data_IF_211537295053
#
_entry.id   IF_211537295053
#
_cell.length_a   1.000
_cell.length_b   1.000
_cell.length_c   1.000
_cell.angle_alpha   90.00
_cell.angle_beta   90.00
_cell.angle_gamma   90.00
#
_symmetry.space_group_name_H-M   'P 1'
#
loop_
_entity.id
_entity.type
_entity.pdbx_description
1 polymer ?
#
# COMPACT_ATOMS: atom_id res chain seq x y z
N UNK A 1 -38.49 -3.49 10.99
CA UNK A 1 -38.23 -4.77 9.83
C UNK A 1 -36.81 -5.11 10.21
N UNK A 2 -36.78 -6.46 10.26
CA UNK A 2 -35.50 -7.23 10.74
C UNK A 2 -34.65 -7.21 9.65
N UNK A 3 -33.62 -6.33 9.64
CA UNK A 3 -32.45 -6.16 8.40
C UNK A 3 -32.09 -7.45 8.33
N UNK A 4 -31.96 -8.11 7.05
CA UNK A 4 -32.10 -9.09 5.82
C UNK A 4 -30.09 -9.36 6.32
N UNK A 5 -30.02 -10.38 7.61
CA UNK A 5 -28.66 -10.71 7.36
C UNK A 5 -27.70 -11.32 6.57
N UNK A 6 -27.58 -10.39 5.33
CA UNK A 6 -26.96 -11.13 4.15
C UNK A 6 -25.88 -12.10 4.73
N UNK A 7 -26.07 -13.48 4.40
CA UNK A 7 -25.37 -14.45 4.37
C UNK A 7 -23.89 -14.00 4.03
N UNK A 8 -22.75 -13.46 4.76
CA UNK A 8 -21.27 -13.11 3.99
C UNK A 8 -21.36 -13.93 2.32
N UNK A 9 -20.07 -13.42 2.09
CA UNK A 9 -19.78 -13.29 0.37
C UNK A 9 -19.58 -15.13 0.22
N UNK A 10 -19.29 -16.02 -0.52
CA UNK A 10 -19.02 -17.44 -0.22
C UNK A 10 -17.38 -17.54 0.16
N UNK A 11 -16.74 -16.52 -0.20
CA UNK A 11 -15.30 -16.34 0.19
C UNK A 11 -14.85 -15.94 1.68
N UNK A 12 -16.08 -16.33 2.33
CA UNK A 12 -15.76 -15.61 3.99
C UNK A 12 -16.02 -16.80 4.93
N UNK A 13 -15.27 -16.70 5.85
CA UNK A 13 -15.77 -17.57 7.34
C UNK A 13 -17.38 -18.27 7.11
N UNK A 14 -17.48 -19.03 7.51
CA UNK A 14 -18.81 -19.74 7.90
C UNK A 14 -19.60 -18.35 8.80
N UNK A 15 -20.75 -18.66 8.34
CA UNK A 15 -21.20 -17.43 9.12
C UNK A 15 -21.50 -18.27 10.32
N UNK A 16 -21.40 -17.63 11.84
CA UNK A 16 -21.81 -18.06 13.06
C UNK A 16 -22.08 -16.85 13.53
N UNK A 17 -23.75 -16.75 14.05
CA UNK A 17 -24.23 -15.70 15.10
C UNK A 17 -23.76 -15.28 16.20
N UNK A 18 -23.31 -16.45 17.22
CA UNK A 18 -22.70 -16.55 18.02
C UNK A 18 -21.59 -15.87 18.08
N UNK A 19 -20.83 -16.11 17.36
CA UNK A 19 -19.34 -15.65 17.17
C UNK A 19 -19.52 -14.21 16.87
N UNK A 20 -20.40 -13.69 15.97
CA UNK A 20 -20.75 -12.49 15.78
C UNK A 20 -21.49 -11.90 17.07
N UNK A 21 -22.30 -11.81 17.64
CA UNK A 21 -22.68 -11.18 18.96
C UNK A 21 -21.56 -11.18 20.07
N UNK A 22 -20.92 -12.26 20.46
CA UNK A 22 -19.55 -11.94 21.09
C UNK A 22 -18.58 -11.36 20.62
N UNK A 23 -18.34 -11.07 19.41
CA UNK A 23 -17.68 -9.50 18.82
C UNK A 23 -18.13 -8.30 19.12
N UNK A 24 -19.67 -8.47 18.86
CA UNK A 24 -20.51 -6.93 18.85
C UNK A 24 -20.19 -6.84 20.32
N UNK A 25 -20.81 -7.50 21.55
CA UNK A 25 -20.53 -7.47 22.82
C UNK A 25 -19.25 -6.77 23.39
N UNK A 26 -18.29 -7.55 22.67
CA UNK A 26 -16.77 -7.38 22.88
C UNK A 26 -16.53 -5.67 22.34
N UNK A 27 -16.31 -5.05 21.50
CA UNK A 27 -16.65 -4.23 20.72
C UNK A 27 -17.71 -3.12 21.66
N UNK A 28 -18.94 -3.36 22.30
CA UNK A 28 -19.10 -2.60 22.83
C UNK A 28 -18.03 -2.18 24.55
N UNK A 29 -18.27 -3.98 25.01
CA UNK A 29 -17.21 -3.28 26.20
C UNK A 29 -15.57 -2.74 26.11
N UNK A 30 -15.40 -2.89 24.69
CA UNK A 30 -14.07 -1.62 24.19
C UNK A 30 -14.59 0.02 24.07
N UNK A 31 -15.34 0.26 23.64
CA UNK A 31 -15.94 1.60 23.76
C UNK A 31 -15.90 2.33 25.39
N UNK A 32 -16.04 1.42 26.15
CA UNK A 32 -16.32 2.25 27.50
C UNK A 32 -15.12 2.37 28.00
N UNK A 33 -13.80 1.49 27.49
CA UNK A 33 -12.35 1.47 27.87
C UNK A 33 -11.28 2.69 27.84
N UNK A 34 -10.67 2.82 28.59
CA UNK A 34 -9.52 4.18 28.31
C UNK A 34 -8.71 3.82 27.00
N UNK A 35 -8.61 5.15 26.31
CA UNK A 35 -8.19 5.11 25.09
C UNK A 35 -6.86 4.39 24.21
N UNK A 36 -6.18 3.87 25.35
CA UNK A 36 -4.73 2.64 25.09
C UNK A 36 -5.36 1.33 24.93
N UNK A 37 -6.54 0.91 25.91
CA UNK A 37 -6.50 0.11 25.99
C UNK A 37 -7.85 -0.61 25.04
N UNK A 38 -8.65 0.92 24.55
CA UNK A 38 -9.61 0.59 23.35
C UNK A 38 -9.03 0.31 22.07
N UNK A 39 -7.63 1.17 21.59
CA UNK A 39 -6.75 1.02 20.92
C UNK A 39 -6.08 -0.19 20.82
N UNK A 40 -5.57 -1.03 21.83
CA UNK A 40 -5.00 -1.97 21.79
C UNK A 40 -6.09 -3.36 21.65
N UNK A 41 -7.47 -3.08 21.62
CA UNK A 41 -8.39 -4.35 21.14
C UNK A 41 -8.59 -4.22 19.75
N UNK A 42 -8.53 -3.03 19.01
CA UNK A 42 -9.18 -2.97 18.05
C UNK A 42 -7.39 -3.22 16.78
N UNK A 43 -6.88 -3.21 17.45
CA UNK A 43 -5.45 -3.81 16.67
C UNK A 43 -5.74 -5.27 16.41
N UNK A 44 -6.13 -5.82 17.30
CA UNK A 44 -6.26 -7.37 17.10
C UNK A 44 -6.99 -8.06 16.80
N UNK A 45 -8.02 -7.04 16.08
CA UNK A 45 -9.41 -7.28 14.72
C UNK A 45 -9.35 -5.90 13.69
N UNK A 46 -7.98 -5.52 13.20
CA UNK A 46 -8.07 -5.07 12.10
C UNK A 46 -7.59 -6.10 10.96
N UNK A 47 -7.75 -5.72 9.44
CA UNK A 47 -8.38 -6.75 8.68
C UNK A 47 -8.11 -6.04 7.28
N UNK A 48 -9.23 -5.82 7.21
CA UNK A 48 -9.51 -4.68 5.55
C UNK A 48 -8.96 -3.68 5.23
N UNK A 49 -8.24 -2.61 6.23
CA UNK A 49 -7.38 -1.06 6.28
C UNK A 49 -5.73 -2.36 6.09
N UNK A 50 -5.72 -2.96 6.38
CA UNK A 50 -4.72 -3.90 6.32
C UNK A 50 -4.04 -4.32 4.96
N UNK A 51 -5.31 -5.19 4.11
CA UNK A 51 -5.33 -5.35 2.89
C UNK A 51 -5.18 -4.21 2.04
N UNK A 52 -5.87 -2.69 2.28
CA UNK A 52 -5.56 -1.83 1.61
C UNK A 52 -4.15 -1.08 1.84
N UNK A 53 -3.34 -1.00 2.80
CA UNK A 53 -2.63 -0.76 2.86
C UNK A 53 -1.42 -1.83 2.27
N UNK A 54 -1.38 -2.72 1.98
CA UNK A 54 -0.52 -4.24 1.18
C UNK A 54 -0.42 -3.44 -0.10
N UNK A 55 -1.73 -2.99 -0.64
CA UNK A 55 -1.90 -2.60 -2.12
C UNK A 55 -1.27 -1.09 -2.07
N UNK A 56 -1.82 -0.09 -1.24
CA UNK A 56 -1.24 1.02 -1.29
C UNK A 56 0.58 1.10 -1.32
N UNK A 57 1.18 0.14 -0.54
CA UNK A 57 2.55 0.53 -0.27
C UNK A 57 3.44 -0.44 -1.49
N UNK A 58 2.52 -0.33 -2.70
CA UNK A 58 3.28 -1.13 -4.12
C UNK A 58 4.17 -0.06 -4.32
N UNK A 59 4.60 -0.77 -5.87
CA UNK A 59 5.21 0.03 -6.99
C UNK A 59 5.15 1.77 -7.23
N UNK A 60 4.01 1.96 -6.84
CA UNK A 60 3.68 3.19 -7.62
C UNK A 60 3.64 4.37 -6.71
N UNK A 61 3.81 3.94 -5.12
CA UNK A 61 3.75 4.76 -4.05
C UNK A 61 5.20 4.66 -3.10
N UNK A 62 5.98 3.51 -3.67
CA UNK A 62 7.57 3.35 -3.74
C UNK A 62 7.76 4.75 -4.81
N UNK A 63 8.09 4.17 -5.78
CA UNK A 63 8.15 5.26 -6.61
C UNK A 63 7.94 6.48 -6.89
N UNK A 64 7.10 6.77 -6.52
CA UNK A 64 6.82 8.38 -6.34
C UNK A 64 7.75 8.66 -4.63
N UNK A 65 7.53 8.43 -4.19
CA UNK A 65 8.72 8.54 -3.00
C UNK A 65 10.09 8.51 -2.84
N UNK A 66 10.40 7.57 -3.90
CA UNK A 66 12.19 7.86 -4.62
C UNK A 66 12.06 8.89 -5.07
N UNK A 67 11.40 9.55 -5.72
CA UNK A 67 11.78 10.53 -6.58
C UNK A 67 11.43 11.79 -6.11
N UNK A 68 10.22 11.77 -5.15
CA UNK A 68 10.32 13.00 -4.15
C UNK A 68 11.48 13.62 -3.63
N UNK A 69 11.93 12.01 -2.78
CA UNK A 69 12.90 12.11 -1.94
C UNK A 69 14.27 12.94 -2.70
N UNK A 70 14.78 12.16 -3.75
CA UNK A 70 15.76 12.29 -5.08
C UNK A 70 15.97 13.05 -5.33
N UNK A 71 14.82 14.16 -5.98
CA UNK A 71 14.88 15.33 -6.98
C UNK A 71 14.58 16.24 -5.92
N UNK A 72 13.56 16.39 -4.37
CA UNK A 72 13.41 17.80 -4.10
C UNK A 72 13.57 17.69 -2.25
N UNK A 73 14.31 16.74 -1.83
CA UNK A 73 14.52 16.34 -0.64
C UNK A 73 13.94 16.11 0.19
N UNK A 74 13.42 17.09 1.45
CA UNK A 74 12.39 16.43 2.14
C UNK A 74 11.44 17.89 1.89
N UNK A 75 11.49 18.38 0.90
CA UNK A 75 10.05 19.51 0.38
C UNK A 75 9.19 19.26 0.16
N UNK A 76 8.97 17.79 -0.19
CA UNK A 76 7.39 17.50 -0.41
C UNK A 76 6.69 16.34 0.39
N UNK A 77 7.57 15.87 1.48
CA UNK A 77 6.97 14.96 3.08
C UNK A 77 5.29 15.73 3.15
N UNK A 78 4.67 16.65 2.91
CA UNK A 78 4.00 16.89 3.18
C UNK A 78 2.58 16.36 2.97
N UNK A 79 2.99 16.05 1.33
CA UNK A 79 2.19 15.07 0.76
C UNK A 79 1.52 13.82 0.95
N UNK A 80 2.51 13.22 1.37
CA UNK A 80 2.17 12.47 2.22
C UNK A 80 0.77 12.20 3.02
N UNK A 81 0.81 12.90 4.46
CA UNK A 81 -0.28 12.35 5.19
C UNK A 81 -1.74 13.10 4.59
N UNK A 82 -1.49 14.13 3.58
CA UNK A 82 -2.44 14.79 3.22
C UNK A 82 -3.08 13.50 1.65
N UNK A 83 -2.18 13.16 1.09
CA UNK A 83 -2.73 12.18 -0.23
C UNK A 83 -3.10 10.89 0.95
N UNK A 84 -2.84 10.33 1.95
CA UNK A 84 -3.62 9.25 3.01
C UNK A 84 -4.34 9.58 3.62
N UNK A 85 -4.66 11.18 3.73
CA UNK A 85 -5.83 11.71 4.84
C UNK A 85 -6.92 11.88 3.85
N UNK A 86 -6.78 11.97 2.84
CA UNK A 86 -7.80 12.05 1.43
C UNK A 86 -8.40 10.93 1.20
N UNK A 87 -7.53 9.64 0.82
CA UNK A 87 -7.70 8.57 0.68
C UNK A 87 -8.73 7.58 2.14
N UNK A 88 -8.32 7.93 3.15
CA UNK A 88 -8.62 7.68 4.04
C UNK A 88 -10.12 8.08 4.40
N UNK A 89 -10.54 9.33 4.32
CA UNK A 89 -11.83 10.12 4.25
C UNK A 89 -12.72 9.61 3.56
N UNK A 90 -12.57 8.76 1.94
CA UNK A 90 -13.08 8.19 0.97
C UNK A 90 -13.35 7.10 1.50
N UNK A 91 -12.42 6.29 1.88
CA UNK A 91 -12.62 4.68 2.38
C UNK A 91 -14.06 4.53 4.07
N UNK A 92 -13.60 5.81 4.60
CA UNK A 92 -14.16 5.94 5.80
C UNK A 92 -15.96 6.46 5.37
N UNK A 93 -15.88 6.82 4.27
CA UNK A 93 -17.36 7.47 3.53
C UNK A 93 -17.82 6.01 3.08
N UNK A 94 -17.33 5.53 2.04
CA UNK A 94 -17.79 4.44 1.81
C UNK A 94 -17.65 3.12 2.51
N UNK A 95 -17.04 3.08 3.25
CA UNK A 95 -16.96 2.22 4.64
C UNK A 95 -18.18 2.76 5.96
N UNK A 96 -18.65 3.75 5.76
CA UNK A 96 -20.07 3.81 6.95
C UNK A 96 -20.72 3.84 6.04
N UNK A 97 -21.29 3.92 4.58
CA UNK A 97 -22.37 3.37 3.49
C UNK A 97 -22.61 2.06 3.70
N UNK A 98 -21.49 1.60 3.42
CA UNK A 98 -21.76 -0.16 3.04
C UNK A 98 -21.92 -1.01 4.96
N UNK A 99 -21.28 -0.45 5.85
CA UNK A 99 -21.52 -1.00 6.92
C UNK A 99 -23.28 -0.85 7.56
N UNK A 100 -23.77 0.37 7.10
CA UNK A 100 -24.90 0.96 7.62
C UNK A 100 -26.26 -0.10 6.66
N UNK A 101 -26.08 0.02 5.44
CA UNK A 101 -26.78 -0.39 4.27
C UNK A 101 -26.97 -2.13 4.71
N UNK A 102 -25.65 -2.90 4.75
CA UNK A 102 -25.16 -4.08 4.66
C UNK A 102 -24.78 -4.36 2.72
N UNK A 103 -25.53 -3.64 2.26
CA UNK A 103 -25.68 -3.68 0.73
C UNK A 103 -24.17 -3.90 0.19
N UNK A 104 -24.34 -4.69 -0.71
CA UNK A 104 -23.23 -4.42 -1.93
C UNK A 104 -22.86 -3.59 -2.78
N UNK A 105 -22.07 -3.02 -2.98
CA UNK A 105 -21.74 -1.33 -3.37
C UNK A 105 -22.34 -1.19 -4.95
N UNK A 106 -21.66 -2.50 -5.23
CA UNK A 106 -22.26 -2.59 -7.17
C UNK A 106 -23.76 -2.77 -7.58
N UNK A 107 -24.52 -3.45 -6.86
CA UNK A 107 -25.96 -3.53 -7.31
C UNK A 107 -26.47 -2.24 -6.44
N UNK A 108 -25.98 -1.63 -5.05
CA UNK A 108 -26.98 -0.69 -4.98
C UNK A 108 -26.25 0.77 -5.85
N UNK A 109 -24.90 0.86 -6.39
CA UNK A 109 -25.44 2.17 -7.31
C UNK A 109 -25.90 2.01 -8.62
N UNK A 110 -25.68 0.42 -9.35
CA UNK A 110 -26.31 0.15 -10.31
C UNK A 110 -28.40 0.76 -9.91
N UNK A 111 -28.75 0.60 -8.95
CA UNK A 111 -29.82 0.99 -8.27
C UNK A 111 -30.26 2.73 -7.92
N UNK A 112 -29.25 3.13 -7.35
CA UNK A 112 -29.51 4.36 -6.91
C UNK A 112 -28.84 5.84 -7.78
N UNK A 113 -27.50 5.53 -8.78
CA UNK A 113 -27.13 5.73 -9.85
C UNK A 113 -27.87 5.55 -11.25
N UNK A 114 -27.10 4.99 -11.80
CA UNK A 114 -27.56 4.32 -12.96
C UNK A 114 -26.58 2.89 -13.48
N UNK A 115 -27.25 2.06 -13.51
CA UNK A 115 -26.63 0.49 -14.52
C UNK A 115 -25.20 1.11 -14.87
N UNK A 116 -25.06 1.73 -15.84
CA UNK A 116 -23.76 1.94 -16.70
C UNK A 116 -22.77 2.99 -15.73
N UNK A 117 -23.07 3.59 -14.43
CA UNK A 117 -22.17 4.12 -13.67
C UNK A 117 -21.77 3.00 -12.81
N UNK A 118 -22.53 1.98 -12.52
CA UNK A 118 -21.88 0.57 -11.83
C UNK A 118 -20.76 -0.35 -12.59
N UNK A 119 -20.91 0.03 -14.10
CA UNK A 119 -20.71 -0.95 -15.28
C UNK A 119 -19.40 0.06 -15.37
N UNK A 120 -19.17 1.36 -15.48
CA UNK A 120 -18.49 1.93 -15.98
C UNK A 120 -17.01 1.85 -14.42
N UNK A 121 -17.55 1.88 -13.12
CA UNK A 121 -16.40 2.01 -12.27
C UNK A 121 -16.12 0.65 -11.65
N UNK A 122 -16.92 -0.84 -12.34
CA UNK A 122 -16.27 -2.11 -12.59
C UNK A 122 -15.14 -2.40 -13.62
N UNK A 123 -15.47 -1.99 -14.76
CA UNK A 123 -14.42 -2.44 -15.80
C UNK A 123 -13.65 -1.22 -15.42
N UNK A 124 -13.47 0.45 -14.96
CA UNK A 124 -12.09 1.27 -14.84
C UNK A 124 -11.83 0.32 -13.61
N UNK A 125 -11.67 -0.23 -12.83
CA UNK A 125 -11.79 -1.76 -11.34
C UNK A 125 -10.39 -2.51 -12.30
N UNK A 126 -10.97 -3.11 -12.84
CA UNK A 126 -10.48 -4.10 -13.82
C UNK A 126 -9.36 -3.58 -14.76
N UNK A 127 -9.60 -2.77 -15.30
CA UNK A 127 -9.20 -1.79 -16.14
C UNK A 127 -7.84 -1.08 -15.52
N UNK A 128 -7.45 -0.39 -14.22
CA UNK A 128 -6.91 0.13 -13.30
C UNK A 128 -6.19 -0.98 -12.86
N UNK A 129 -6.79 -2.00 -12.64
CA UNK A 129 -5.77 -3.12 -11.65
C UNK A 129 -4.40 -4.33 -12.63
N UNK A 130 -5.09 -4.38 -14.10
CA UNK A 130 -4.14 -4.91 -15.11
C UNK A 130 -2.91 -3.73 -15.31
N UNK A 131 -3.42 -2.29 -15.57
CA UNK A 131 -2.69 -1.35 -15.84
C UNK A 131 -1.56 -1.55 -14.67
N UNK A 132 -2.06 -1.56 -13.74
CA UNK A 132 -1.33 -1.57 -12.10
C UNK A 132 -0.26 -2.40 -11.73
N UNK A 133 -0.55 -3.32 -12.28
CA UNK A 133 0.62 -4.86 -12.53
C UNK A 133 1.97 -4.72 -13.18
N UNK A 134 1.64 -3.81 -14.58
CA UNK A 134 3.20 -3.60 -14.86
C UNK A 134 3.99 -2.91 -14.07
N UNK A 135 3.96 -2.00 -13.73
CA UNK A 135 4.90 -1.34 -13.16
C UNK A 135 5.62 -2.53 -11.66
N UNK A 136 4.11 -2.86 -11.02
CA UNK A 136 5.03 -4.09 -9.62
C UNK A 136 5.71 -5.00 -10.43
N UNK A 137 5.61 -5.99 -11.80
CA UNK A 137 6.32 -6.68 -12.18
C UNK A 137 7.60 -6.27 -12.72
N UNK A 138 7.47 -4.93 -13.58
CA UNK A 138 8.62 -4.17 -13.87
C UNK A 138 9.94 -3.88 -12.82
N UNK A 139 9.34 -3.39 -11.55
CA UNK A 139 10.01 -3.51 -10.04
C UNK A 139 10.60 -5.24 -9.72
N UNK A 140 9.79 -5.83 -9.71
CA UNK A 140 10.47 -7.09 -9.28
C UNK A 140 11.54 -8.04 -10.30
N UNK A 141 11.48 -7.35 -11.05
CA UNK A 141 11.75 -7.73 -12.48
C UNK A 141 13.26 -7.03 -12.46
N UNK A 142 12.81 -5.90 -11.72
CA UNK A 142 14.47 -4.76 -12.47
C UNK A 142 15.11 -5.28 -11.15
N UNK A 143 14.24 -5.67 -10.01
CA UNK A 143 15.19 -6.26 -8.51
C UNK A 143 15.98 -7.74 -8.84
N UNK A 144 15.27 -8.71 -9.44
CA UNK A 144 15.67 -9.81 -9.79
C UNK A 144 17.03 -9.50 -10.40
N UNK A 145 16.66 -9.10 -11.36
CA UNK A 145 17.90 -9.20 -12.64
C UNK A 145 19.02 -8.24 -11.60
N UNK A 146 19.07 -7.06 -11.04
CA UNK A 146 20.37 -6.54 -10.06
C UNK A 146 21.04 -7.52 -9.19
N UNK A 147 20.16 -8.97 -8.68
CA UNK A 147 20.61 -9.49 -7.72
C UNK A 147 21.43 -10.76 -8.59
N UNK A 148 20.75 -10.90 -9.89
CA UNK A 148 21.42 -11.64 -10.77
C UNK A 148 23.18 -11.28 -10.98
N UNK A 149 23.15 -9.91 -11.80
CA UNK A 149 24.38 -9.12 -11.57
C UNK A 149 25.31 -9.33 -10.26
N UNK A 150 24.89 -9.34 -9.07
CA UNK A 150 25.80 -9.29 -7.88
C UNK A 150 26.28 -11.00 -7.76
N UNK A 151 25.27 -11.52 -7.95
CA UNK A 151 25.48 -13.30 -8.46
C UNK A 151 26.69 -13.51 -10.09
N UNK A 152 26.92 -12.39 -10.72
CA UNK A 152 27.83 -12.66 -11.76
C UNK A 152 27.45 -13.10 -12.77
N UNK A 153 25.77 -12.45 -13.46
CA UNK A 153 25.06 -12.76 -14.25
C UNK A 153 24.87 -11.59 -14.99
N UNK A 154 25.24 -11.56 -16.66
CA UNK A 154 25.43 -10.18 -16.68
C UNK A 154 23.62 -9.77 -16.90
N UNK A 155 23.13 -9.03 -17.20
CA UNK A 155 21.33 -8.86 -17.41
C UNK A 155 21.43 -7.77 -17.84
N UNK A 156 22.08 -6.90 -18.53
CA UNK A 156 22.23 -5.38 -19.25
C UNK A 156 23.14 -6.01 -20.25
N UNK A 157 22.09 -5.49 -21.65
CA UNK A 157 23.54 -5.10 -22.80
C UNK A 157 24.42 -4.50 -22.48
N UNK A 158 25.52 -4.11 -23.12
CA UNK A 158 26.08 -3.34 -23.39
C UNK A 158 25.81 -1.61 -24.61
N UNK A 159 25.12 -2.90 -25.30
CA UNK A 159 24.47 -1.67 -26.77
C UNK A 159 22.95 -2.03 -26.49
N UNK A 160 22.56 -2.01 -25.11
CA UNK A 160 21.36 -1.39 -24.77
C UNK A 160 19.99 -2.34 -24.49
N UNK A 161 19.20 -2.72 -23.57
CA UNK A 161 18.42 -3.27 -23.59
C UNK A 161 19.05 -4.55 -22.36
N UNK A 162 18.74 -5.65 -22.72
CA UNK A 162 19.02 -7.03 -21.91
C UNK A 162 19.63 -7.80 -22.48
N UNK A 163 20.65 -8.64 -21.86
CA UNK A 163 20.48 -10.28 -22.23
C UNK A 163 19.67 -11.08 -22.37
N UNK A 164 19.92 -11.95 -23.18
CA UNK A 164 19.15 -13.47 -23.13
C UNK A 164 18.80 -14.15 -21.99
N UNK A 165 20.20 -13.90 -20.66
CA UNK A 165 19.92 -13.78 -19.14
C UNK A 165 19.05 -13.07 -18.67
N UNK A 166 19.32 -11.92 -19.03
CA UNK A 166 18.48 -10.89 -18.27
C UNK A 166 16.51 -10.95 -18.74
N UNK A 167 16.09 -11.30 -19.55
CA UNK A 167 14.99 -11.74 -20.19
C UNK A 167 14.83 -12.97 -19.41
N UNK A 168 15.53 -14.16 -19.33
CA UNK A 168 15.01 -15.65 -18.75
C UNK A 168 14.76 -15.22 -17.16
N UNK A 169 15.53 -14.28 -16.82
CA UNK A 169 15.27 -13.64 -14.67
C UNK A 169 14.14 -12.70 -14.95
N UNK A 170 14.31 -12.23 -15.64
CA UNK A 170 12.63 -11.22 -15.87
C UNK A 170 11.49 -11.90 -16.10
N UNK A 171 11.43 -13.05 -16.81
CA UNK A 171 10.31 -13.83 -16.90
C UNK A 171 10.07 -14.97 -15.91
N UNK A 172 11.20 -15.69 -15.79
CA UNK A 172 10.85 -16.43 -14.43
C UNK A 172 10.76 -15.75 -13.45
N UNK A 173 11.13 -14.62 -12.64
CA UNK A 173 10.20 -14.15 -11.66
C UNK A 173 9.05 -13.45 -11.61
N UNK A 174 8.76 -13.29 -12.99
CA UNK A 174 6.99 -12.57 -13.42
C UNK A 174 6.20 -14.27 -13.38
N UNK A 175 6.51 -15.28 -13.55
CA UNK A 175 5.85 -16.46 -13.77
C UNK A 175 5.90 -16.96 -12.41
N UNK A 176 7.04 -16.87 -11.75
CA UNK A 176 7.55 -17.23 -9.95
C UNK A 176 6.21 -16.38 -9.48
N UNK A 177 6.35 -15.06 -9.87
CA UNK A 177 5.21 -14.40 -8.95
C UNK A 177 3.32 -14.74 -8.63
N UNK A 178 3.44 -14.67 -10.43
CA UNK A 178 2.05 -15.56 -11.09
C UNK A 178 1.77 -16.77 -10.81
N UNK A 179 2.55 -17.96 -10.37
CA UNK A 179 2.61 -18.67 -9.82
C UNK A 179 2.26 -18.95 -8.62
N UNK A 180 2.72 -17.98 -7.86
CA UNK A 180 2.49 -17.95 -6.41
C UNK A 180 0.93 -16.95 -6.26
N UNK A 181 0.95 -16.23 -6.96
CA UNK A 181 -0.42 -15.65 -6.60
C UNK A 181 -1.58 -16.15 -7.32
N UNK A 182 -1.38 -17.11 -8.24
CA UNK A 182 -2.53 -18.53 -8.46
C UNK A 182 -2.72 -19.14 -7.20
N UNK A 183 -1.79 -19.63 -7.11
CA UNK A 183 -1.32 -20.79 -5.69
C UNK A 183 -2.57 -19.82 -4.19
N UNK A 184 -2.12 -18.86 -4.03
CA UNK A 184 -2.60 -18.39 -2.55
C UNK A 184 -3.77 -17.99 -2.68
N UNK A 185 -4.21 -17.56 -4.12
CA UNK A 185 -5.44 -16.88 -4.52
C UNK A 185 -6.64 -18.45 -4.51
N UNK A 186 -6.08 -19.30 -4.80
CA UNK A 186 -6.80 -20.48 -4.74
C UNK A 186 -7.46 -21.38 -4.32
N UNK A 187 -6.56 -20.61 -2.94
CA UNK A 187 -6.75 -21.00 -1.48
C UNK A 187 -7.05 -20.25 -0.66
N UNK A 188 -7.34 -19.20 -1.08
CA UNK A 188 -7.43 -17.70 -0.21
C UNK A 188 -9.20 -17.89 0.43
N UNK A 189 -10.02 -18.69 -0.40
CA UNK A 189 -11.58 -18.81 0.31
C UNK A 189 -11.77 -20.33 1.22
N UNK A 190 -10.80 -21.13 1.35
CA UNK A 190 -11.35 -22.49 1.57
C UNK A 190 -11.14 -22.78 3.16
N UNK A 191 -10.01 -21.90 3.90
CA UNK A 191 -9.36 -22.18 4.93
C UNK A 191 -8.87 -20.49 5.84
N UNK A 192 -9.64 -20.59 6.91
CA UNK A 192 -9.35 -19.52 8.27
C UNK A 192 -7.64 -19.25 8.11
N UNK A 193 -7.18 -20.49 8.33
CA UNK A 193 -5.08 -20.33 8.74
C UNK A 193 -4.79 -20.35 7.25
N UNK A 194 -5.20 -20.24 6.01
CA UNK A 194 -4.77 -19.50 5.05
C UNK A 194 -4.65 -17.80 4.84
N UNK A 195 -5.84 -17.26 5.04
CA UNK A 195 -5.91 -15.81 5.22
C UNK A 195 -5.05 -15.39 6.37
N UNK A 196 -4.34 -16.02 7.66
CA UNK A 196 -4.15 -15.40 8.61
C UNK A 196 -2.57 -16.08 8.13
N UNK A 197 -2.24 -16.94 7.37
CA UNK A 197 -0.64 -16.34 6.73
C UNK A 197 -0.63 -15.74 6.13
N UNK A 198 -1.70 -15.40 5.25
CA UNK A 198 -1.67 -14.49 4.32
C UNK A 198 -1.49 -12.90 5.18
N UNK A 199 -2.04 -12.48 5.93
CA UNK A 199 -1.92 -11.54 6.84
C UNK A 199 -0.45 -11.20 7.91
N UNK A 200 -0.38 -12.34 7.51
CA UNK A 200 0.95 -12.26 9.28
C UNK A 200 2.17 -11.90 7.27
N UNK A 201 2.21 -12.87 6.24
CA UNK A 201 3.37 -12.52 5.85
C UNK A 201 3.27 -11.17 4.69
N UNK A 202 2.31 -10.47 4.63
CA UNK A 202 1.96 -8.92 4.33
C UNK A 202 2.48 -7.97 5.83
N UNK A 203 2.01 -8.39 7.04
CA UNK A 203 2.53 -7.74 7.73
C UNK A 203 4.09 -7.83 8.01
N UNK A 204 4.69 -8.95 7.68
CA UNK A 204 6.45 -9.22 7.93
C UNK A 204 7.07 -8.23 6.90
N UNK A 205 6.45 -8.50 5.59
CA UNK A 205 7.20 -7.58 4.41
C UNK A 205 7.09 -5.84 4.58
N UNK A 206 5.93 -5.38 5.28
CA UNK A 206 5.79 -3.97 5.44
C UNK A 206 6.51 -3.61 6.88
N UNK A 207 6.88 -4.72 7.75
CA UNK A 207 7.76 -4.29 8.68
C UNK A 207 9.38 -4.38 8.27
N UNK A 208 9.80 -5.46 7.71
CA UNK A 208 10.52 -5.71 6.59
C UNK A 208 11.31 -4.08 6.19
N UNK A 209 10.20 -3.32 4.98
CA UNK A 209 10.51 -2.00 4.51
C UNK A 209 10.67 -1.04 5.99
N UNK A 210 9.88 -0.75 6.55
CA UNK A 210 9.75 0.02 7.78
C UNK A 210 11.15 0.05 8.87
N UNK A 211 11.59 -1.63 8.63
CA UNK A 211 13.13 -1.47 9.28
C UNK A 211 14.51 -1.14 8.31
N UNK A 212 14.52 -1.40 7.17
CA UNK A 212 15.19 -1.67 6.69
C UNK A 212 15.45 0.01 6.41
N UNK A 213 14.47 1.04 6.23
CA UNK A 213 14.47 2.38 5.71
C UNK A 213 15.07 3.58 7.15
N UNK A 214 14.20 2.25 8.00
CA UNK A 214 14.49 3.19 9.23
C UNK A 214 16.39 2.80 9.74
N UNK A 215 16.77 1.70 9.52
CA UNK A 215 18.48 1.71 9.73
C UNK A 215 18.83 2.79 8.90
N UNK A 216 18.99 2.77 7.38
CA UNK A 216 19.00 3.89 6.79
C UNK A 216 19.10 5.20 7.30
N UNK A 217 18.13 5.73 7.91
CA UNK A 217 17.48 7.24 8.28
C UNK A 217 18.57 7.30 9.88
N UNK A 218 18.61 6.34 10.44
CA UNK A 218 19.13 6.71 11.62
C UNK A 218 20.55 6.35 11.38
N UNK A 219 20.99 5.90 10.73
CA UNK A 219 22.07 6.32 9.91
C UNK A 219 22.70 6.88 9.42
N UNK A 220 21.73 7.64 8.59
CA UNK A 220 22.38 9.07 8.23
C UNK A 220 22.18 10.30 8.65
N UNK A 221 21.48 9.84 9.87
CA UNK A 221 20.76 10.94 10.35
C UNK A 221 19.61 11.49 10.00
N UNK A 222 19.07 12.62 11.07
CA UNK A 222 17.32 13.26 10.81
C UNK A 222 17.91 14.80 10.31
N UNK A 223 17.25 15.53 9.38
CA UNK A 223 18.01 17.12 9.30
C UNK A 223 16.01 17.68 10.37
N UNK A 224 16.14 17.64 11.29
CA UNK A 224 15.07 18.08 11.53
C UNK A 224 14.07 19.48 11.46
N UNK A 225 15.11 20.37 11.08
CA UNK A 225 15.13 21.55 10.60
C UNK A 225 13.71 21.21 8.98
N UNK A 226 14.88 20.55 8.13
CA UNK A 226 13.97 20.08 6.90
C UNK A 226 12.94 18.96 6.93
N UNK A 227 13.20 18.53 8.11
CA UNK A 227 11.80 17.46 8.37
C UNK A 227 10.32 18.24 8.74
N UNK A 228 10.92 19.30 9.49
CA UNK A 228 9.73 20.21 10.10
C UNK A 228 9.17 20.88 9.13
N UNK A 229 10.06 21.99 8.29
CA UNK A 229 9.45 22.19 6.74
C UNK A 229 8.92 21.72 5.74
N UNK A 230 9.68 20.33 6.09
CA UNK A 230 9.06 19.43 4.31
C UNK A 230 7.51 19.14 5.30
N UNK A 231 7.05 18.66 5.98
CA UNK A 231 5.71 18.74 6.81
C UNK A 231 4.87 19.56 7.03
N UNK A 232 5.30 20.88 7.34
CA UNK A 232 4.37 21.90 7.72
C UNK A 232 5.12 22.82 6.75
N UNK A 233 5.48 22.68 5.77
CA UNK A 233 5.60 24.02 4.92
C UNK A 233 4.80 24.19 3.50
N UNK A 234 4.24 23.24 3.41
CA UNK A 234 3.17 23.08 2.44
C UNK A 234 3.93 23.66 1.16
N UNK A 235 5.42 23.25 0.40
CA UNK A 235 5.56 23.88 -0.35
C UNK A 235 6.07 23.47 -1.35
N UNK A 236 5.16 23.89 -2.66
CA UNK A 236 5.73 23.25 -3.71
C UNK A 236 6.56 23.66 -4.54
N UNK A 237 7.69 23.16 -5.07
CA UNK A 237 9.11 23.84 -6.12
C UNK A 237 8.37 24.10 -6.61
N UNK A 238 8.75 25.44 -7.48
CA UNK A 238 9.05 25.87 -8.97
C UNK A 238 9.31 25.06 -9.53
N UNK A 239 10.39 24.49 -9.69
CA UNK A 239 10.81 23.51 -10.54
C UNK A 239 10.24 22.35 -11.58
N UNK A 240 10.02 22.38 -12.70
CA UNK A 240 9.71 21.53 -13.86
C UNK A 240 9.33 19.86 -13.20
N UNK A 241 7.73 19.58 -13.33
CA UNK A 241 8.10 18.11 -12.33
C UNK A 241 7.42 17.74 -11.11
N UNK A 242 7.57 18.86 -10.28
CA UNK A 242 6.91 18.72 -8.72
C UNK A 242 5.67 18.78 -8.66
N UNK A 243 5.35 19.74 -9.45
CA UNK A 243 3.23 19.45 -9.73
C UNK A 243 3.20 17.61 -10.23
N UNK A 244 3.66 17.47 -11.13
CA UNK A 244 3.45 15.67 -11.49
C UNK A 244 3.79 14.58 -10.34
N UNK A 245 4.79 14.54 -9.92
CA UNK A 245 5.46 13.89 -8.07
C UNK A 245 3.90 14.29 -7.35
N UNK A 246 3.54 15.36 -7.01
CA UNK A 246 2.83 15.58 -5.50
C UNK A 246 1.37 14.45 -6.56
N UNK A 247 0.68 15.15 -8.06
CA UNK A 247 -0.14 14.30 -8.29
C UNK A 247 -0.31 13.11 -8.20
N UNK A 248 0.65 12.56 -8.58
CA UNK A 248 1.53 11.15 -8.72
C UNK A 248 1.22 10.42 -7.29
N UNK A 249 2.19 10.80 -6.34
CA UNK A 249 2.09 10.58 -5.06
C UNK A 249 0.60 10.36 -4.23
N UNK A 250 -0.36 11.74 -5.12
CA UNK A 250 -1.90 11.35 -4.30
C UNK A 250 -2.64 10.18 -5.06
N UNK A 251 -2.63 10.28 -6.13
CA UNK A 251 -2.86 9.32 -7.67
C UNK A 251 -2.50 7.61 -6.79
N UNK A 252 -1.05 8.09 -6.22
CA UNK A 252 -1.06 6.51 -5.71
C UNK A 252 -1.32 6.03 -4.14
N UNK A 253 -1.93 6.50 -3.50
CA UNK A 253 -1.92 6.80 -2.41
C UNK A 253 -3.48 5.93 -2.33
N UNK A 254 -4.17 6.35 -3.06
CA UNK A 254 -5.80 5.51 -3.27
C UNK A 254 -6.01 5.01 -4.95
N UNK A 255 -6.62 3.77 -5.13
CA UNK A 255 -6.58 3.37 -6.66
C UNK A 255 -8.13 3.19 -6.74
N UNK A 256 -8.73 3.26 -7.76
CA UNK A 256 -10.20 2.68 -8.33
C UNK A 256 -10.58 1.36 -7.75
N UNK A 257 -9.33 0.65 -7.92
CA UNK A 257 -9.52 -1.08 -7.53
C UNK A 257 -9.61 -0.83 -5.79
N UNK A 258 -8.73 -0.36 -5.35
CA UNK A 258 -9.09 0.18 -3.89
C UNK A 258 -10.19 0.23 -3.73
N UNK A 259 -10.80 1.67 -3.82
CA UNK A 259 -12.23 1.92 -3.75
C UNK A 259 -13.38 1.01 -3.81
N UNK A 260 -13.25 -0.39 -4.78
CA UNK A 260 -13.89 -1.10 -5.18
C UNK A 260 -13.39 -2.13 -3.88
N UNK A 261 -12.30 -2.94 -3.88
CA UNK A 261 -12.71 -3.80 -3.25
C UNK A 261 -12.64 -3.43 -1.65
N UNK A 262 -12.31 -2.34 -1.00
CA UNK A 262 -11.98 -2.05 0.18
C UNK A 262 -14.00 -2.58 0.69
N UNK A 263 -15.21 -1.83 0.58
CA UNK A 263 -16.38 -2.25 0.87
C UNK A 263 -16.58 -3.85 0.79
N UNK A 264 -16.40 -4.74 0.12
CA UNK A 264 -16.44 -6.03 -0.43
C UNK A 264 -15.96 -6.52 0.71
N UNK A 265 -14.19 -6.21 0.93
CA UNK A 265 -13.60 -6.50 2.21
C UNK A 265 -14.13 -6.51 3.68
N UNK A 266 -15.10 -5.17 4.02
CA UNK A 266 -15.80 -5.54 5.25
C UNK A 266 -16.89 -6.09 5.32
N UNK A 267 -17.60 -6.48 4.52
CA UNK A 267 -18.48 -7.35 4.01
C UNK A 267 -18.25 -8.78 4.06
N UNK A 268 -16.95 -9.10 3.64
CA UNK A 268 -16.75 -10.42 3.43
C UNK A 268 -16.20 -11.07 5.03
N UNK A 269 -15.89 -9.62 5.75
CA UNK A 269 -15.55 -9.94 7.43
C UNK A 269 -16.26 -10.29 8.41
N UNK A 270 -17.77 -9.89 7.69
CA UNK A 270 -19.10 -9.83 8.20
C UNK A 270 -19.25 -8.93 9.24
N UNK A 271 -18.49 -7.60 9.05
CA UNK A 271 -18.75 -6.27 9.18
C UNK A 271 -19.89 -5.80 9.19
N UNK A 272 -20.78 -4.80 10.18
CA UNK A 272 -21.99 -4.12 10.23
C UNK A 272 -21.67 -3.05 10.95
N UNK A 273 -23.51 -2.80 11.37
CA UNK A 273 -23.48 -0.84 11.90
C UNK A 273 -22.62 -0.99 12.96
N UNK A 274 -22.06 -1.69 13.81
CA UNK A 274 -21.76 -1.93 14.91
C UNK A 274 -20.08 -1.96 14.78
N UNK A 275 -19.60 -2.11 13.87
CA UNK A 275 -18.24 -2.15 13.11
C UNK A 275 -17.91 -0.75 12.94
N UNK A 276 -17.95 0.44 12.87
CA UNK A 276 -18.03 1.33 12.24
C UNK A 276 -16.76 2.16 12.96
N UNK A 277 -16.89 2.14 14.19
CA UNK A 277 -15.50 2.61 15.23
C UNK A 277 -14.06 2.43 14.84
N UNK A 278 -14.22 0.35 14.91
CA UNK A 278 -13.41 -0.48 14.24
C UNK A 278 -13.03 -0.25 12.94
N UNK A 279 -13.80 0.23 12.01
CA UNK A 279 -13.19 0.40 10.76
C UNK A 279 -12.24 2.11 10.56
N UNK A 280 -13.06 2.59 11.47
CA UNK A 280 -12.01 3.69 10.88
C UNK A 280 -10.86 3.52 11.62
N UNK A 281 -10.67 2.90 12.74
CA UNK A 281 -9.58 2.47 13.59
C UNK A 281 -9.09 1.66 12.42
N UNK A 282 -9.11 0.83 12.30
CA UNK A 282 -8.66 0.02 11.31
C UNK A 282 -7.76 0.36 10.11
N UNK A 283 -8.58 1.60 9.24
CA UNK A 283 -7.81 2.61 8.37
C UNK A 283 -6.86 3.65 8.94
N UNK A 284 -7.27 3.67 10.09
CA UNK A 284 -6.12 4.65 10.14
C UNK A 284 -4.71 3.87 11.11
N UNK A 285 -5.32 3.05 11.82
CA UNK A 285 -3.70 2.13 12.22
C UNK A 285 -2.83 1.52 11.01
N UNK A 286 -4.10 0.96 10.39
CA UNK A 286 -3.26 -0.22 9.70
C UNK A 286 -3.09 0.32 8.00
N UNK A 287 -3.68 1.76 7.76
CA UNK A 287 -3.43 1.82 6.19
C UNK A 287 -2.76 3.52 6.32
N UNK A 288 -3.27 4.56 7.17
CA UNK A 288 -2.41 5.69 6.80
C UNK A 288 -1.22 5.72 7.91
N UNK A 289 -1.06 5.60 9.27
CA UNK A 289 0.16 5.36 9.95
C UNK A 289 1.20 4.83 9.20
N UNK A 290 1.28 3.32 8.69
CA UNK A 290 2.14 2.50 7.42
C UNK A 290 2.39 3.19 6.83
N UNK A 291 1.32 3.66 5.82
CA UNK A 291 1.87 4.35 4.70
C UNK A 291 2.55 5.64 5.00
N UNK A 292 2.21 7.18 5.94
CA UNK A 292 3.09 7.82 6.19
C UNK A 292 4.70 7.86 6.88
N UNK A 293 4.46 6.78 7.60
CA UNK A 293 5.58 6.34 8.15
C UNK A 293 6.86 5.47 6.98
N UNK A 294 6.14 4.87 6.15
CA UNK A 294 6.99 4.42 5.03
C UNK A 294 7.56 5.13 4.26
N UNK A 295 6.36 5.92 3.54
CA UNK A 295 6.59 6.71 2.54
C UNK A 295 7.48 8.07 2.84
N UNK A 296 7.55 8.49 4.18
CA UNK A 296 8.04 9.69 5.06
C UNK A 296 9.82 9.05 5.08
N UNK A 297 10.36 7.80 5.76
CA UNK A 297 11.24 6.54 5.55
C UNK A 297 11.99 7.10 4.45
N UNK A 298 10.89 6.39 3.36
CA UNK A 298 11.96 6.45 1.94
C UNK A 298 12.49 7.98 1.55
N UNK A 299 11.41 9.03 1.60
CA UNK A 299 11.89 10.27 1.44
C UNK A 299 13.10 10.61 1.87
N UNK A 300 13.04 10.92 3.31
CA UNK A 300 13.97 10.91 4.14
C UNK A 300 15.82 10.08 3.63
N UNK A 301 15.79 8.81 3.66
CA UNK A 301 17.00 8.32 3.20
C UNK A 301 17.08 8.89 1.44
N UNK A 302 16.51 8.90 0.90
CA UNK A 302 16.62 9.26 -0.33
C UNK A 302 16.89 11.13 -0.40
N UNK A 303 16.78 11.27 0.22
CA UNK A 303 17.13 12.82 0.31
C UNK A 303 18.35 12.85 1.45
N UNK A 304 18.52 12.27 2.06
CA UNK A 304 20.27 11.95 2.79
C UNK A 304 21.74 11.00 1.85
N UNK A 305 20.83 10.38 1.07
CA UNK A 305 21.66 9.38 -0.01
C UNK A 305 22.04 9.67 -1.38
N UNK A 306 20.65 10.06 -1.94
CA UNK A 306 20.91 10.84 -3.59
C UNK A 306 20.63 11.89 -4.00
N UNK A 307 19.71 12.49 -3.11
CA UNK A 307 19.61 14.30 -3.57
C UNK A 307 20.44 14.97 -3.59
N UNK A 308 21.14 15.67 -4.73
CA UNK A 308 21.72 16.70 -4.86
C UNK A 308 21.22 17.87 -5.36
N UNK A 309 21.10 19.18 -4.54
CA UNK A 309 20.82 20.50 -4.78
C UNK A 309 21.37 21.00 -6.25
N UNK A 310 22.38 20.64 -6.80
CA UNK A 310 23.58 21.12 -7.63
C UNK A 310 22.74 20.28 -8.89
N UNK A 311 22.24 19.23 -8.79
CA UNK A 311 22.35 17.94 -9.90
C UNK A 311 20.85 18.38 -10.26
N UNK A 312 21.05 19.19 -11.81
CA UNK A 312 19.49 19.26 -12.44
C UNK A 312 18.91 17.82 -12.89
N UNK A 313 18.73 16.69 -12.44
CA UNK A 313 18.54 15.79 -12.27
C UNK A 313 16.91 15.65 -12.73
N UNK A 314 16.43 14.98 -13.94
CA UNK A 314 14.91 14.83 -14.44
C UNK A 314 14.32 13.83 -13.72
N UNK A 315 13.02 13.81 -13.89
CA UNK A 315 11.74 12.49 -13.40
C UNK A 315 12.50 11.56 -13.99
N UNK A 316 13.17 11.32 -15.65
CA UNK A 316 13.65 10.40 -16.00
C UNK A 316 14.75 9.58 -15.64
N UNK A 317 15.20 10.47 -14.86
CA UNK A 317 17.21 9.85 -14.57
C UNK A 317 16.71 9.15 -13.07
N UNK A 318 15.79 9.31 -12.04
CA UNK A 318 15.52 8.43 -11.37
C UNK A 318 14.38 7.43 -11.43
N UNK A 319 15.28 6.03 -11.37
CA UNK A 319 14.44 4.98 -11.35
C UNK A 319 14.12 4.50 -9.62
N UNK A 320 13.04 3.58 -9.63
CA UNK A 320 12.59 3.00 -8.24
C UNK A 320 14.35 2.49 -8.07
N UNK A 321 14.45 1.18 -8.58
CA UNK A 321 15.56 0.36 -8.44
C UNK A 321 16.78 1.60 -7.62
N UNK A 322 17.15 2.61 -8.01
CA UNK A 322 17.69 3.76 -7.22
C UNK A 322 17.44 3.69 -5.63
N UNK A 323 16.23 3.13 -5.42
CA UNK A 323 16.29 3.06 -4.01
C UNK A 323 16.85 2.17 -2.95
N UNK A 324 17.65 1.09 -3.50
CA UNK A 324 18.70 0.07 -3.21
C UNK A 324 20.12 1.14 -3.64
N UNK A 325 20.33 1.62 -4.47
CA UNK A 325 21.59 2.77 -4.26
C UNK A 325 21.82 3.44 -3.13
N UNK A 326 20.35 4.05 -2.52
CA UNK A 326 20.57 4.61 -1.04
C UNK A 326 20.96 3.65 0.12
N UNK A 327 20.40 2.22 0.00
CA UNK A 327 20.71 1.72 1.06
C UNK A 327 22.26 0.84 0.97
N UNK A 328 22.93 1.23 -0.17
CA UNK A 328 24.44 0.84 -0.36
C UNK A 328 25.39 1.23 0.33
N UNK A 329 25.71 2.39 0.70
CA UNK A 329 26.82 3.33 1.12
C UNK A 329 26.60 2.93 2.68
N UNK A 330 25.59 2.22 3.52
CA UNK A 330 24.79 2.42 4.89
C UNK A 330 24.91 0.96 5.52
N UNK A 331 24.75 0.01 4.18
CA UNK A 331 24.67 -1.63 4.46
C UNK A 331 25.67 -2.57 4.31
N UNK A 332 26.39 -1.61 2.88
CA UNK A 332 27.30 -2.28 2.28
C UNK A 332 26.49 -2.88 0.67
N UNK A 333 27.49 -3.31 -0.31
CA UNK A 333 27.02 -3.41 -1.53
C UNK A 333 26.02 -4.60 -1.71
N UNK A 334 26.60 -5.72 -0.93
CA UNK A 334 25.52 -7.01 -0.87
C UNK A 334 24.16 -6.88 -0.18
N UNK A 335 24.25 -6.14 1.30
CA UNK A 335 22.91 -6.46 1.82
C UNK A 335 21.92 -5.32 1.78
N UNK A 336 22.72 -4.12 0.90
CA UNK A 336 21.74 -2.93 0.39
C UNK A 336 20.82 -3.37 -1.00
N UNK A 337 21.56 -4.17 -1.84
CA UNK A 337 21.10 -4.64 -2.85
C UNK A 337 19.72 -5.73 -2.62
N UNK A 338 20.25 -6.46 -1.15
CA UNK A 338 18.76 -7.75 -1.06
C UNK A 338 17.75 -7.28 -0.44
N UNK A 339 18.11 -6.02 0.28
CA UNK A 339 16.96 -5.51 1.33
C UNK A 339 15.63 -4.37 0.56
#
# INVERSE_FOLDING_TARGET
MAAQQTKGLPMTARWDPEKLQREIDELQSLESRPFLSRAGGYLKRTGPGLLQSAMTLGAGSAAASVVAGASFGYTLLWVQPIAMFLGVCMFAALGNVVLTTGERPYPAFGRELHKSVAFLWALGTIVASVIWHFPQYGLAAGAARDLAELGGIPTADPAGGFTAAGYLVSFGIGAGILGLNIFTTWNYGSHARGIKLYEWFLRSIIGLVILSFAVVVIKTGVNWSELSRGFFGFQLPGTSGAATVVLGAIGAAVGINMTFLYPYSLLAKGWGAHHKALARWDLAMSMFLPFVLVTSLVIIAMANTVYDPTAQRTLHDIKPVDAAQALVPVMGSSLGRII
#
